data_IF_599728726402
#
_entry.id   IF_599728726402
#
_cell.length_a   1.000
_cell.length_b   1.000
_cell.length_c   1.000
_cell.angle_alpha   90.00
_cell.angle_beta   90.00
_cell.angle_gamma   90.00
#
_symmetry.space_group_name_H-M   'P 1'
#
loop_
_entity.id
_entity.type
_entity.pdbx_description
1 polymer ?
#
# COMPACT_ATOMS: atom_id res chain seq x y z
N UNK A 1 18.73 5.86 -16.78
CA UNK A 1 19.10 4.86 -15.58
C UNK A 1 18.30 4.02 -15.29
N UNK A 2 19.23 2.70 -15.35
CA UNK A 2 18.25 1.08 -15.07
C UNK A 2 17.79 1.10 -13.61
N UNK A 3 16.39 0.91 -13.97
CA UNK A 3 16.23 1.18 -12.48
C UNK A 3 16.55 -0.56 -11.89
N UNK A 4 16.89 -0.27 -10.20
CA UNK A 4 16.72 -1.90 -9.74
C UNK A 4 15.60 -2.47 -9.33
N UNK A 5 15.30 -3.30 -10.00
CA UNK A 5 13.94 -4.44 -9.54
C UNK A 5 14.03 -5.49 -8.47
N UNK A 6 14.87 -4.48 -7.48
CA UNK A 6 14.97 -5.65 -6.29
C UNK A 6 13.88 -5.25 -5.02
N UNK A 7 13.25 -3.83 -5.33
CA UNK A 7 12.76 -2.93 -4.29
C UNK A 7 10.89 -3.63 -5.10
N UNK A 8 9.88 -3.41 -3.81
CA UNK A 8 8.46 -3.43 -4.40
C UNK A 8 8.09 -2.73 -2.81
N UNK A 9 7.86 -0.91 -3.75
CA UNK A 9 7.88 -0.07 -3.07
C UNK A 9 6.80 0.32 -2.55
N UNK A 10 5.35 -0.05 -2.81
CA UNK A 10 3.72 0.06 -2.36
C UNK A 10 3.87 -1.06 -0.81
N UNK A 11 4.68 -2.96 -1.23
CA UNK A 11 4.88 -3.29 -0.18
C UNK A 11 5.67 -3.25 0.84
N UNK A 12 6.75 -3.03 0.38
CA UNK A 12 7.94 -1.99 1.73
C UNK A 12 7.06 -1.04 2.53
N UNK A 13 5.84 -0.08 1.75
CA UNK A 13 5.71 0.50 2.29
C UNK A 13 4.39 0.59 3.41
N UNK A 14 3.55 -0.35 2.82
CA UNK A 14 2.78 -1.05 3.98
C UNK A 14 3.42 -2.22 4.72
N UNK A 15 4.58 -2.33 5.09
CA UNK A 15 5.29 -3.01 5.75
C UNK A 15 5.99 -2.68 7.32
N UNK A 16 6.27 -1.06 6.52
CA UNK A 16 6.81 0.17 7.71
C UNK A 16 5.54 0.65 7.86
N UNK A 17 4.71 1.05 7.46
CA UNK A 17 3.47 1.38 8.52
C UNK A 17 2.86 0.47 9.44
N UNK A 18 2.75 -0.76 9.01
CA UNK A 18 2.70 -1.50 9.95
C UNK A 18 3.68 -1.62 10.94
N UNK A 19 4.40 -1.69 10.64
CA UNK A 19 5.45 -1.52 11.64
C UNK A 19 5.65 -0.61 13.06
N UNK A 20 5.26 0.85 12.39
CA UNK A 20 4.85 1.94 13.26
C UNK A 20 4.16 2.13 14.04
N UNK A 21 2.94 0.89 13.90
CA UNK A 21 2.04 0.77 15.40
C UNK A 21 0.90 2.13 15.54
N UNK A 22 0.40 2.79 14.11
CA UNK A 22 0.22 3.97 14.24
C UNK A 22 -1.65 3.52 14.70
N UNK A 23 -2.21 4.34 15.53
CA UNK A 23 -3.30 3.79 16.29
C UNK A 23 -4.79 4.71 15.22
N UNK A 24 -5.30 3.94 14.25
CA UNK A 24 -5.88 4.53 13.32
C UNK A 24 -7.55 4.90 13.61
N UNK A 25 -7.69 6.01 13.89
CA UNK A 25 -8.89 6.96 13.82
C UNK A 25 -9.29 7.28 12.73
N UNK A 26 -8.63 7.23 11.10
CA UNK A 26 -9.26 7.35 9.78
C UNK A 26 -10.31 6.17 9.71
N UNK A 27 -10.58 6.21 8.83
CA UNK A 27 -11.09 5.16 7.55
C UNK A 27 -10.50 3.89 7.52
N UNK A 28 -10.48 2.59 7.23
CA UNK A 28 -11.71 1.91 7.41
C UNK A 28 -11.93 1.90 8.42
N UNK A 29 -13.28 1.89 8.68
CA UNK A 29 -14.03 1.10 9.87
C UNK A 29 -14.01 0.28 11.24
N UNK A 30 -13.51 -1.00 10.41
CA UNK A 30 -12.86 -2.24 11.03
C UNK A 30 -11.84 -1.97 11.80
N UNK A 31 -10.41 -0.45 11.84
CA UNK A 31 -9.72 -0.35 12.45
C UNK A 31 -8.79 -2.06 12.50
N UNK A 32 -8.11 -2.05 11.37
CA UNK A 32 -7.56 -3.34 11.58
C UNK A 32 -8.11 -4.57 11.53
N UNK A 33 -9.29 -4.64 11.89
CA UNK A 33 -9.96 -5.82 12.16
C UNK A 33 -10.73 -6.17 13.65
N UNK A 34 -10.13 -4.89 14.52
CA UNK A 34 -10.79 -4.62 16.37
C UNK A 34 -12.19 -4.21 16.50
N UNK A 35 -12.57 -3.42 15.45
CA UNK A 35 -14.47 -3.16 15.06
C UNK A 35 -15.05 -4.38 14.16
N UNK A 36 -14.63 -5.20 13.92
CA UNK A 36 -15.53 -6.55 13.10
C UNK A 36 -14.82 -7.77 13.18
N UNK A 37 -15.07 -8.51 13.98
CA UNK A 37 -14.37 -10.00 14.34
C UNK A 37 -14.89 -10.88 13.27
N UNK A 38 -16.57 -10.88 12.94
CA UNK A 38 -16.55 -11.90 11.63
C UNK A 38 -16.18 -11.69 10.59
N UNK A 39 -15.76 -10.04 10.22
CA UNK A 39 -14.78 -9.76 9.00
C UNK A 39 -13.71 -10.28 9.16
N UNK A 40 -12.39 -10.50 10.39
CA UNK A 40 -11.56 -10.96 10.54
C UNK A 40 -11.21 -12.50 10.58
N UNK A 41 -12.13 -12.72 11.12
CA UNK A 41 -11.99 -14.31 10.85
C UNK A 41 -12.37 -14.34 9.33
N UNK A 42 -13.19 -14.03 8.58
CA UNK A 42 -12.73 -14.55 7.60
C UNK A 42 -11.79 -14.04 6.46
N UNK A 43 -11.82 -13.27 6.45
CA UNK A 43 -10.14 -12.14 5.88
C UNK A 43 -8.95 -12.58 6.48
N UNK A 44 -8.79 -13.13 7.00
CA UNK A 44 -7.53 -13.35 8.40
C UNK A 44 -6.90 -11.94 8.78
N UNK A 45 -6.29 -11.75 10.19
CA UNK A 45 -5.58 -10.38 10.52
C UNK A 45 -4.67 -9.91 9.75
N UNK A 46 -3.90 -10.81 9.09
CA UNK A 46 -2.98 -10.08 7.83
C UNK A 46 -3.42 -9.31 7.11
N UNK A 47 -4.72 -9.68 6.03
CA UNK A 47 -5.40 -8.86 5.31
C UNK A 47 -5.52 -7.59 5.81
N UNK A 48 -6.68 -7.47 7.21
CA UNK A 48 -6.81 -6.52 7.78
C UNK A 48 -6.03 -5.62 8.24
N UNK A 49 -4.69 -5.79 9.00
CA UNK A 49 -3.49 -4.94 8.80
C UNK A 49 -2.88 -3.91 7.69
N UNK A 50 -3.47 -4.68 6.64
CA UNK A 50 -2.74 -3.50 5.81
C UNK A 50 -3.70 -3.00 4.79
N UNK A 51 -5.21 -3.15 4.74
CA UNK A 51 -6.32 -2.81 4.56
C UNK A 51 -6.48 -1.26 5.17
N UNK A 52 -5.91 -0.53 4.86
CA UNK A 52 -5.67 1.26 5.11
C UNK A 52 -5.54 2.19 4.01
N UNK A 53 -6.11 3.09 4.24
CA UNK A 53 -6.31 4.47 3.39
C UNK A 53 -5.54 5.11 2.66
N UNK A 54 -5.66 5.77 1.87
CA UNK A 54 -4.65 6.61 1.36
C UNK A 54 -4.27 8.17 2.52
N UNK A 55 -2.75 7.96 2.92
CA UNK A 55 -1.79 8.38 3.71
C UNK A 55 -0.80 9.30 3.20
N UNK A 56 -0.09 10.40 3.65
CA UNK A 56 1.37 10.70 3.72
C UNK A 56 1.86 9.66 3.37
N UNK A 57 2.55 8.62 3.73
CA UNK A 57 3.07 7.29 3.65
C UNK A 57 2.84 6.16 3.21
N UNK A 58 1.98 6.45 2.46
CA UNK A 58 1.07 5.23 1.66
C UNK A 58 0.62 6.17 0.11
N UNK A 59 0.70 7.43 -0.03
CA UNK A 59 0.40 7.93 -1.45
C UNK A 59 -0.80 7.84 -1.52
N UNK A 60 -1.85 8.47 -2.74
CA UNK A 60 -2.80 8.28 -2.90
C UNK A 60 -3.11 8.27 -4.23
N UNK A 61 -3.68 6.87 -4.37
CA UNK A 61 -3.58 6.16 -5.53
C UNK A 61 -4.37 7.49 -7.04
N UNK A 62 -5.35 8.26 -7.05
CA UNK A 62 -5.51 9.32 -7.82
C UNK A 62 -4.78 10.20 -7.93
N UNK A 63 -3.70 10.35 -7.24
CA UNK A 63 -2.82 11.14 -7.80
C UNK A 63 -1.15 11.01 -7.29
N UNK A 64 -0.25 10.03 -7.75
CA UNK A 64 0.64 9.14 -7.11
C UNK A 64 1.44 9.95 -7.00
N UNK A 65 2.26 10.64 -6.00
CA UNK A 65 3.36 11.11 -5.90
C UNK A 65 4.61 10.82 -5.67
N UNK A 66 4.76 9.71 -4.52
CA UNK A 66 5.61 8.66 -4.01
C UNK A 66 5.61 7.06 -4.10
N UNK A 67 5.34 6.20 -3.20
CA UNK A 67 5.69 5.36 -3.25
C UNK A 67 4.44 4.64 -4.32
N UNK A 68 3.34 4.94 -4.69
CA UNK A 68 2.65 4.10 -6.05
C UNK A 68 3.49 5.05 -7.25
N UNK A 69 3.97 6.19 -7.37
CA UNK A 69 4.69 6.47 -8.42
C UNK A 69 5.88 5.91 -9.09
N UNK A 70 6.64 5.82 -7.39
CA UNK A 70 7.79 5.24 -8.00
C UNK A 70 7.93 3.45 -8.40
N UNK A 71 6.50 2.83 -7.78
CA UNK A 71 5.78 1.26 -8.20
C UNK A 71 5.89 1.36 -9.83
N UNK A 72 5.27 2.40 -10.97
CA UNK A 72 4.73 2.63 -11.43
C UNK A 72 5.98 3.07 -12.41
N UNK A 73 6.95 3.30 -12.35
CA UNK A 73 7.73 3.52 -12.61
C UNK A 73 8.66 2.55 -12.39
N UNK A 74 9.03 1.56 -11.83
CA UNK A 74 9.58 0.42 -12.02
C UNK A 74 8.70 -0.26 -12.74
N UNK A 75 7.38 -0.69 -12.60
CA UNK A 75 6.78 -1.62 -13.85
C UNK A 75 7.00 -1.03 -15.40
N UNK A 76 6.89 0.25 -15.54
CA UNK A 76 6.77 0.47 -16.80
C UNK A 76 8.51 0.54 -17.33
N UNK A 77 9.57 0.41 -16.28
CA UNK A 77 10.42 -0.38 -17.04
C UNK A 77 10.86 -1.56 -17.24
N UNK A 78 10.15 -2.59 -15.85
CA UNK A 78 10.25 -3.83 -16.43
C UNK A 78 9.68 -4.70 -17.29
N UNK A 79 8.32 -3.31 -18.09
CA UNK A 79 7.76 -3.96 -19.31
C UNK A 79 8.21 -3.27 -20.18
N UNK A 80 9.15 -2.59 -20.51
CA UNK A 80 9.44 -1.98 -21.46
C UNK A 80 8.64 -0.74 -21.82
N UNK A 81 7.70 -0.20 -21.22
CA UNK A 81 6.73 0.77 -21.74
C UNK A 81 7.22 2.00 -21.53
N UNK A 82 6.79 3.32 -21.94
CA UNK A 82 7.05 4.42 -21.58
C UNK A 82 6.23 5.04 -20.18
N UNK A 83 5.02 4.43 -19.77
CA UNK A 83 4.38 4.49 -18.56
C UNK A 83 3.76 3.41 -17.81
N UNK A 84 3.52 3.32 -16.80
CA UNK A 84 2.87 2.16 -16.55
C UNK A 84 1.84 2.91 -15.45
N UNK A 85 0.87 2.13 -15.37
CA UNK A 85 -0.13 2.85 -14.65
C UNK A 85 -1.30 1.83 -13.00
N UNK A 86 -1.28 2.31 -11.99
CA UNK A 86 -1.68 0.89 -10.86
C UNK A 86 -2.93 2.30 -10.97
N UNK A 87 -4.06 1.74 -11.30
CA UNK A 87 -5.50 2.26 -10.83
C UNK A 87 -6.39 1.47 -10.21
#
# INVERSE_FOLDING_TARGET
MNLSQERAPVLEALNRYKAMRVVPFDVPGHKRGKGNRELTDFLGEKCLTVDVNSMKPLDNLCHPVSVIKEAEELAAEAFGAKHAFLW
#
